data_IF_596167414840
#
_entry.id   IF_596167414840
#
_cell.length_a   1.000
_cell.length_b   1.000
_cell.length_c   1.000
_cell.angle_alpha   90.00
_cell.angle_beta   90.00
_cell.angle_gamma   90.00
#
_symmetry.space_group_name_H-M   'P 1'
#
loop_
_entity.id
_entity.type
_entity.pdbx_description
1 polymer ?
#
# COMPACT_ATOMS: atom_id res chain seq x y z
N UNK A 1 -17.97 26.88 45.40
CA UNK A 1 -18.42 25.85 44.99
C UNK A 1 -17.13 24.37 44.34
N UNK A 2 -16.96 24.23 45.17
CA UNK A 2 -15.48 23.28 44.79
C UNK A 2 -16.11 21.76 44.37
N UNK A 3 -16.24 21.46 42.91
CA UNK A 3 -16.67 19.94 42.50
C UNK A 3 -15.29 19.09 43.78
N UNK A 4 -15.95 17.90 44.57
CA UNK A 4 -15.82 16.96 45.30
C UNK A 4 -15.39 15.97 43.92
N UNK A 5 -14.24 16.06 42.99
CA UNK A 5 -14.06 15.13 42.32
C UNK A 5 -13.64 13.33 43.41
N UNK A 6 -14.77 12.58 43.13
CA UNK A 6 -14.64 10.90 43.81
C UNK A 6 -13.09 10.71 43.19
N UNK A 7 -12.18 9.91 44.42
CA UNK A 7 -11.51 9.04 44.09
C UNK A 7 -12.06 7.86 43.13
N UNK A 8 -10.75 7.62 42.31
CA UNK A 8 -10.48 6.41 41.56
C UNK A 8 -9.40 5.57 41.24
N UNK A 9 -10.23 3.89 41.29
CA UNK A 9 -9.25 3.25 41.24
C UNK A 9 -8.41 3.04 39.78
N UNK A 10 -7.28 3.41 39.89
CA UNK A 10 -6.50 3.23 38.20
C UNK A 10 -6.70 1.69 38.14
N UNK A 11 -7.03 1.58 36.27
CA UNK A 11 -7.53 0.56 35.70
C UNK A 11 -6.19 -0.38 35.74
N UNK A 12 -4.90 -0.07 35.73
CA UNK A 12 -3.69 -0.07 35.70
C UNK A 12 -2.88 -0.79 36.88
N UNK A 13 -3.37 -0.35 37.61
CA UNK A 13 -2.29 -0.36 39.06
C UNK A 13 -3.79 -0.50 39.80
N UNK A 14 -4.71 -0.66 40.01
CA UNK A 14 -5.32 -0.24 41.43
C UNK A 14 -5.23 0.17 42.20
N UNK A 15 -4.32 1.89 42.15
CA UNK A 15 -4.08 2.64 43.08
C UNK A 15 -5.26 3.49 43.12
N UNK A 16 -5.65 3.89 44.72
CA UNK A 16 -7.08 5.07 44.38
C UNK A 16 -6.11 6.72 43.49
N UNK A 17 -6.67 6.88 42.98
CA UNK A 17 -6.26 8.86 42.59
C UNK A 17 -7.36 9.31 42.64
N UNK A 18 -7.22 10.87 42.37
CA UNK A 18 -8.12 11.73 42.27
C UNK A 18 -7.89 12.18 40.79
N UNK A 19 -8.78 12.33 40.08
CA UNK A 19 -8.77 12.37 38.84
C UNK A 19 -8.89 14.08 38.11
N UNK A 20 -7.92 14.62 37.35
CA UNK A 20 -7.83 15.95 36.95
C UNK A 20 -8.86 16.06 36.19
N UNK A 21 -9.47 15.55 35.54
CA UNK A 21 -10.71 14.89 34.42
C UNK A 21 -11.50 14.24 34.66
N UNK A 22 -12.91 14.35 34.58
CA UNK A 22 -13.94 13.32 34.41
C UNK A 22 -13.44 11.94 33.87
N UNK A 23 -13.08 11.99 32.98
CA UNK A 23 -12.75 10.73 32.11
C UNK A 23 -11.68 9.96 32.26
N UNK A 24 -10.23 10.42 33.47
CA UNK A 24 -9.32 10.21 33.68
C UNK A 24 -9.56 8.45 34.02
N UNK A 25 -9.02 7.55 33.71
CA UNK A 25 -8.72 6.00 33.72
C UNK A 25 -7.72 5.39 34.64
N UNK A 26 -6.56 6.35 34.54
CA UNK A 26 -5.17 6.00 35.23
C UNK A 26 -4.50 7.06 35.95
N UNK A 27 -3.80 6.86 37.05
CA UNK A 27 -3.37 7.68 38.19
C UNK A 27 -2.18 8.03 37.15
N UNK A 28 -1.56 7.63 36.30
CA UNK A 28 -0.28 8.32 35.61
C UNK A 28 0.05 8.16 34.21
N UNK A 29 0.92 8.67 33.59
CA UNK A 29 1.09 8.49 32.07
C UNK A 29 1.69 6.74 31.76
N UNK A 30 2.44 6.25 33.15
CA UNK A 30 3.01 5.28 33.00
C UNK A 30 2.11 4.63 32.92
N UNK A 31 1.25 4.28 33.91
CA UNK A 31 0.09 3.61 34.24
C UNK A 31 -0.68 3.47 32.59
N UNK A 32 -1.21 4.53 32.22
CA UNK A 32 -1.65 4.36 30.92
C UNK A 32 -0.93 3.98 29.73
N UNK A 33 0.14 4.08 29.27
CA UNK A 33 1.59 3.16 28.71
C UNK A 33 1.45 1.75 29.29
N UNK A 34 1.67 1.16 30.39
CA UNK A 34 1.16 -0.18 30.28
C UNK A 34 0.21 -0.98 30.12
N UNK A 35 -0.85 -0.09 30.79
CA UNK A 35 -2.20 -0.37 30.15
C UNK A 35 -2.18 -0.92 28.59
N UNK A 36 -2.03 0.33 27.86
CA UNK A 36 -1.77 0.24 26.44
C UNK A 36 -1.34 -0.78 25.93
N UNK A 37 0.04 -1.39 26.52
CA UNK A 37 1.09 -2.58 26.10
C UNK A 37 0.47 -3.49 26.74
N UNK A 38 -0.22 -4.31 27.85
CA UNK A 38 -0.86 -5.07 27.57
C UNK A 38 -2.21 -5.64 26.74
N UNK A 39 -3.37 -4.46 27.11
CA UNK A 39 -4.11 -4.53 26.14
C UNK A 39 -4.11 -3.94 24.77
N UNK A 40 -3.19 -3.56 24.11
CA UNK A 40 -2.89 -4.11 22.67
C UNK A 40 -3.34 -5.18 22.67
N UNK A 41 -3.78 -5.77 21.89
CA UNK A 41 -3.65 -7.15 21.09
C UNK A 41 -2.48 -7.39 20.39
N UNK A 42 -2.20 -8.34 20.22
CA UNK A 42 -0.74 -8.71 19.49
C UNK A 42 -0.27 -7.39 18.39
N UNK A 43 0.22 -6.82 18.47
CA UNK A 43 0.92 -5.30 17.07
C UNK A 43 0.45 -6.79 16.45
N UNK A 44 -0.18 -5.92 14.99
CA UNK A 44 0.17 -6.74 13.39
C UNK A 44 1.35 -6.97 13.32
N UNK A 45 2.27 -8.01 12.94
CA UNK A 45 3.37 -8.12 12.57
C UNK A 45 3.75 -7.42 11.21
N UNK A 46 4.89 -7.43 10.77
CA UNK A 46 5.14 -6.99 9.38
C UNK A 46 4.63 -7.53 8.47
N UNK A 47 4.63 -8.91 8.58
CA UNK A 47 3.54 -10.08 7.60
C UNK A 47 2.44 -10.11 7.20
N UNK A 48 1.43 -9.82 8.61
CA UNK A 48 -0.01 -9.01 8.33
C UNK A 48 -0.12 -8.24 7.83
N UNK A 49 0.62 -7.34 8.33
CA UNK A 49 0.62 -5.66 7.32
C UNK A 49 1.06 -6.07 5.71
N UNK A 50 1.71 -7.08 5.40
CA UNK A 50 1.95 -7.07 4.01
C UNK A 50 0.60 -7.95 4.03
N UNK A 51 0.22 -8.91 4.12
CA UNK A 51 -0.74 -9.61 3.82
C UNK A 51 -1.81 -8.93 3.53
N UNK A 52 -2.28 -7.96 4.36
CA UNK A 52 -3.61 -7.31 4.27
C UNK A 52 -3.31 -6.29 3.66
N UNK A 53 -2.27 -5.73 2.99
CA UNK A 53 -1.98 -4.51 1.82
C UNK A 53 -2.09 -5.75 0.57
N UNK A 54 -1.78 -6.92 0.67
CA UNK A 54 -2.02 -7.45 -0.96
C UNK A 54 -3.77 -8.11 -0.59
N UNK A 55 -4.11 -7.89 0.07
CA UNK A 55 -5.52 -8.66 0.54
C UNK A 55 -6.27 -7.54 -0.42
N UNK A 56 -5.91 -6.24 -0.03
CA UNK A 56 -6.54 -4.88 -0.29
C UNK A 56 -6.43 -4.54 -1.68
N UNK A 57 -5.43 -4.76 -1.92
CA UNK A 57 -4.92 -5.11 -3.67
C UNK A 57 -5.83 -5.56 -4.48
N UNK A 58 -5.70 -6.73 -3.96
CA UNK A 58 -6.38 -7.81 -4.69
C UNK A 58 -8.24 -7.93 -5.05
N UNK A 59 -8.51 -7.25 -4.07
CA UNK A 59 -10.08 -7.16 -3.74
C UNK A 59 -10.13 -6.00 -4.57
N UNK A 60 -9.07 -5.08 -4.71
CA UNK A 60 -9.88 -3.78 -5.23
C UNK A 60 -9.43 -4.06 -6.85
N UNK A 61 -8.53 -4.57 -7.23
CA UNK A 61 -8.20 -4.89 -8.94
C UNK A 61 -9.26 -5.88 -9.09
N UNK A 62 -9.87 -7.34 -8.62
CA UNK A 62 -10.82 -8.00 -8.75
C UNK A 62 -12.37 -6.61 -8.94
N UNK A 63 -12.33 -5.50 -8.17
CA UNK A 63 -13.73 -4.86 -8.02
C UNK A 63 -13.45 -4.13 -9.53
N UNK A 64 -12.45 -3.61 -9.90
CA UNK A 64 -11.91 -2.82 -11.25
C UNK A 64 -12.32 -3.74 -12.68
N UNK A 65 -11.56 -5.43 -12.30
CA UNK A 65 -12.08 -6.12 -13.28
C UNK A 65 -13.51 -6.33 -13.77
N UNK A 66 -14.03 -6.33 -12.66
CA UNK A 66 -15.73 -6.50 -12.80
C UNK A 66 -16.42 -5.50 -12.69
N UNK A 67 -16.02 -4.03 -12.53
CA UNK A 67 -16.59 -2.50 -12.89
C UNK A 67 -17.34 -2.37 -13.95
N UNK A 68 -18.82 -2.04 -14.20
CA UNK A 68 -19.72 -1.30 -15.24
C UNK A 68 -19.55 -0.20 -15.28
N UNK A 69 -19.82 0.59 -16.25
CA UNK A 69 -19.71 2.09 -16.62
C UNK A 69 -19.84 2.90 -17.35
N UNK A 70 -20.04 3.98 -18.39
CA UNK A 70 -19.52 5.17 -19.01
C UNK A 70 -18.89 6.22 -17.94
N UNK A 71 -19.49 6.05 -17.05
CA UNK A 71 -18.77 7.45 -16.38
C UNK A 71 -17.84 7.52 -15.79
N UNK A 72 -17.38 8.78 -16.27
CA UNK A 72 -15.09 9.14 -16.11
C UNK A 72 -15.10 9.32 -14.67
N UNK A 73 -15.87 9.99 -13.90
CA UNK A 73 -15.30 10.18 -12.29
C UNK A 73 -15.27 8.51 -11.81
N UNK A 74 -16.61 7.54 -11.99
CA UNK A 74 -16.56 6.64 -11.59
C UNK A 74 -15.21 5.78 -12.21
N UNK A 75 -15.06 5.83 -12.91
CA UNK A 75 -14.00 5.01 -13.68
C UNK A 75 -12.81 5.45 -12.98
N UNK A 76 -12.55 6.66 -12.84
CA UNK A 76 -11.08 7.38 -12.13
C UNK A 76 -11.01 7.01 -10.93
N UNK A 77 -12.04 7.06 -10.05
CA UNK A 77 -12.16 6.86 -8.59
C UNK A 77 -11.43 5.25 -8.61
N UNK A 78 -12.35 4.42 -9.49
CA UNK A 78 -11.86 2.82 -9.37
C UNK A 78 -10.52 2.65 -9.60
N UNK A 79 -9.93 3.08 -10.90
CA UNK A 79 -8.83 3.12 -11.23
C UNK A 79 -7.62 3.47 -9.85
N UNK A 80 -8.37 4.35 -9.60
CA UNK A 80 -7.40 5.41 -8.76
C UNK A 80 -6.66 4.25 -7.90
N UNK A 81 -7.48 3.87 -7.15
CA UNK A 81 -7.49 3.07 -5.87
C UNK A 81 -6.93 1.83 -6.77
N UNK A 82 -6.75 1.14 -7.63
CA UNK A 82 -5.78 0.29 -8.06
C UNK A 82 -4.25 0.68 -7.90
N UNK A 83 -4.34 1.97 -8.66
CA UNK A 83 -3.01 2.61 -8.91
C UNK A 83 -2.46 2.48 -7.58
N UNK A 84 -2.67 3.35 -6.14
CA UNK A 84 -2.55 3.46 -5.15
C UNK A 84 -2.49 1.86 -4.41
N UNK A 85 -3.04 1.20 -4.18
CA UNK A 85 -2.81 -0.04 -3.65
C UNK A 85 -1.93 -0.81 -4.38
N UNK A 86 -1.70 -1.03 -5.83
CA UNK A 86 -0.75 -1.83 -6.82
C UNK A 86 0.65 -1.36 -6.21
N UNK A 87 1.07 0.09 -5.95
CA UNK A 87 2.16 1.02 -6.31
C UNK A 87 2.90 0.82 -4.83
N UNK A 88 1.55 0.68 -3.50
CA UNK A 88 2.24 0.47 -2.56
C UNK A 88 2.98 -0.40 -1.86
N UNK A 89 2.07 -1.94 -2.49
CA UNK A 89 2.36 -3.06 -2.63
C UNK A 89 3.80 -3.54 -2.94
N UNK A 90 3.92 -2.84 -4.45
CA UNK A 90 5.60 -2.46 -4.86
C UNK A 90 6.23 -2.25 -4.33
N UNK A 91 6.40 -0.99 -3.76
CA UNK A 91 7.43 -0.15 -3.01
C UNK A 91 7.46 -0.87 -1.68
N UNK A 92 6.65 -1.38 -1.06
CA UNK A 92 6.58 -2.22 0.56
C UNK A 92 7.67 -3.64 0.20
N UNK A 93 7.69 -4.45 -1.65
CA UNK A 93 8.28 -5.29 -1.57
C UNK A 93 9.64 -5.21 -1.77
N UNK A 94 10.07 -3.94 -3.11
CA UNK A 94 10.86 -3.27 -2.89
C UNK A 94 11.81 -2.76 -1.60
N UNK A 95 11.29 -2.43 -0.79
CA UNK A 95 11.89 -1.52 0.55
C UNK A 95 12.10 -3.18 1.53
N UNK A 96 11.20 -3.74 1.74
CA UNK A 96 11.47 -4.74 3.09
C UNK A 96 11.43 -5.82 2.57
N UNK A 97 11.13 -6.33 1.34
CA UNK A 97 11.41 -7.61 0.77
C UNK A 97 12.45 -7.74 -0.31
N UNK A 98 13.18 -6.87 -0.79
CA UNK A 98 14.04 -6.87 -1.63
C UNK A 98 14.77 -8.27 -2.35
N UNK A 99 15.28 -9.21 -1.82
CA UNK A 99 15.53 -10.60 -2.51
C UNK A 99 14.74 -11.23 -2.85
N UNK A 100 13.18 -11.21 -2.18
CA UNK A 100 12.30 -12.03 -3.09
C UNK A 100 11.94 -11.56 -4.11
N UNK A 101 11.74 -10.07 -4.26
CA UNK A 101 11.36 -9.21 -5.44
C UNK A 101 11.92 -9.62 -6.24
N UNK A 102 13.37 -9.54 -6.35
CA UNK A 102 14.61 -9.41 -7.06
C UNK A 102 14.36 -11.06 -7.61
N UNK A 103 14.33 -12.06 -6.66
CA UNK A 103 14.65 -13.55 -7.19
C UNK A 103 13.16 -13.40 -8.02
N UNK A 104 12.23 -13.40 -8.11
CA UNK A 104 11.06 -13.62 -8.84
C UNK A 104 10.89 -12.64 -10.57
N UNK A 105 12.18 -11.98 -9.96
CA UNK A 105 12.06 -10.94 -11.27
C UNK A 105 13.07 -11.61 -12.10
N UNK A 106 14.32 -11.73 -11.43
CA UNK A 106 15.60 -12.61 -12.25
C UNK A 106 15.21 -13.72 -12.98
N UNK A 107 13.85 -14.39 -12.48
CA UNK A 107 13.30 -15.63 -13.33
C UNK A 107 12.41 -15.40 -14.23
N UNK A 108 12.03 -13.97 -14.89
CA UNK A 108 11.92 -13.63 -16.13
C UNK A 108 13.10 -13.21 -17.11
N UNK A 109 12.66 -13.37 -18.66
CA UNK A 109 13.59 -13.06 -19.45
C UNK A 109 13.73 -11.52 -19.29
N UNK A 110 14.56 -10.74 -20.12
CA UNK A 110 15.16 -9.87 -20.33
C UNK A 110 13.22 -8.65 -20.70
N UNK A 111 13.21 -9.19 -21.36
CA UNK A 111 11.52 -8.20 -22.14
C UNK A 111 10.98 -8.62 -21.03
N UNK A 112 10.68 -9.19 -20.56
CA UNK A 112 9.58 -9.42 -19.85
C UNK A 112 10.03 -8.87 -18.44
N UNK A 113 10.89 -8.83 -17.83
CA UNK A 113 11.54 -7.99 -16.62
C UNK A 113 11.21 -6.55 -17.06
N UNK A 114 11.78 -5.82 -18.46
CA UNK A 114 12.04 -4.47 -18.63
C UNK A 114 10.35 -4.66 -18.75
N UNK A 115 9.15 -5.18 -19.09
CA UNK A 115 8.08 -4.82 -19.08
C UNK A 115 7.30 -4.65 -17.79
N UNK A 116 7.22 -5.89 -16.75
CA UNK A 116 7.67 -5.24 -15.49
C UNK A 116 7.76 -4.33 -14.92
N UNK A 117 9.23 -3.77 -14.91
CA UNK A 117 9.93 -2.77 -14.37
C UNK A 117 9.44 -1.35 -14.71
N UNK A 118 9.13 -1.25 -15.95
CA UNK A 118 8.16 -0.41 -17.18
C UNK A 118 6.96 -0.11 -16.39
N UNK A 119 6.49 -0.85 -16.47
CA UNK A 119 4.86 -1.16 -16.20
C UNK A 119 4.55 -0.69 -14.60
N UNK A 120 5.42 -1.32 -13.75
CA UNK A 120 5.21 -0.09 -12.18
C UNK A 120 5.99 1.09 -12.24
N UNK A 121 6.97 1.34 -13.20
CA UNK A 121 7.38 2.30 -13.07
C UNK A 121 6.66 3.60 -14.08
N UNK A 122 5.10 3.48 -14.65
CA UNK A 122 4.27 3.84 -15.39
C UNK A 122 2.87 3.88 -14.22
N UNK A 123 2.89 3.13 -13.64
CA UNK A 123 2.02 3.30 -12.67
C UNK A 123 2.50 4.25 -11.25
N UNK A 124 3.29 4.17 -11.39
CA UNK A 124 4.29 5.49 -9.97
C UNK A 124 3.89 6.61 -10.34
N UNK A 125 4.13 6.51 -11.96
CA UNK A 125 4.15 8.37 -12.66
C UNK A 125 2.24 8.81 -12.54
N UNK A 126 1.41 7.46 -12.75
CA UNK A 126 0.02 7.86 -12.60
C UNK A 126 -0.54 8.16 -11.17
N UNK A 127 -0.03 7.64 -10.61
CA UNK A 127 -0.03 7.72 -8.89
C UNK A 127 1.02 9.33 -8.41
N UNK A 128 1.22 9.42 -9.24
CA UNK A 128 2.19 10.90 -8.27
C UNK A 128 1.05 12.16 -9.77
N UNK A 129 0.85 11.86 -10.52
CA UNK A 129 -0.17 12.63 -11.37
C UNK A 129 -1.46 12.61 -10.63
N UNK A 130 -2.03 11.59 -10.58
CA UNK A 130 -3.45 11.77 -9.45
C UNK A 130 -2.79 12.57 -8.08
N UNK A 131 -1.97 12.61 -7.52
CA UNK A 131 -2.15 13.36 -6.42
C UNK A 131 -1.09 14.52 -6.37
N UNK A 132 -0.74 15.11 -7.77
CA UNK A 132 -0.10 16.36 -7.30
C UNK A 132 -0.45 17.29 -8.65
N UNK A 133 -1.35 16.74 -9.45
CA UNK A 133 -1.46 17.05 -10.71
C UNK A 133 -3.23 17.28 -10.47
N UNK A 134 -4.16 17.51 -10.31
CA UNK A 134 -5.38 17.73 -10.15
C UNK A 134 -6.01 17.80 -11.71
N UNK A 135 -4.84 18.71 -12.35
CA UNK A 135 -5.61 19.02 -13.72
C UNK A 135 -5.54 17.82 -14.76
N UNK A 136 -4.66 16.86 -14.67
CA UNK A 136 -4.49 15.55 -15.58
C UNK A 136 -5.78 14.64 -15.03
N UNK A 137 -6.94 14.63 -14.81
CA UNK A 137 -7.54 13.51 -14.78
C UNK A 137 -7.90 12.54 -15.84
N UNK A 138 -7.52 13.15 -17.22
CA UNK A 138 -7.92 12.60 -18.44
C UNK A 138 -6.47 11.83 -18.79
N UNK A 139 -6.12 10.93 -18.03
CA UNK A 139 -5.14 9.39 -18.58
C UNK A 139 -5.77 8.69 -18.78
N UNK A 140 -7.00 8.31 -19.02
CA UNK A 140 -7.99 7.24 -19.37
C UNK A 140 -8.80 7.64 -20.04
N UNK A 141 -9.41 6.17 -21.26
CA UNK A 141 -10.06 7.03 -22.29
C UNK A 141 -11.49 5.41 -22.52
N UNK A 142 -13.08 5.96 -22.41
CA UNK A 142 -13.75 5.05 -22.29
C UNK A 142 -13.45 3.80 -23.40
N UNK A 143 -13.68 2.74 -23.33
CA UNK A 143 -13.12 1.46 -24.01
C UNK A 143 -14.50 1.03 -24.30
N UNK A 144 -14.59 -0.26 -25.29
CA UNK A 144 -15.55 -0.74 -25.87
C UNK A 144 -16.75 -1.62 -24.96
N UNK A 145 -17.71 -1.67 -24.57
CA UNK A 145 -18.75 -2.66 -23.87
C UNK A 145 -19.09 -2.41 -22.44
N UNK A 146 -19.04 -1.24 -21.82
CA UNK A 146 -18.96 -0.35 -20.86
C UNK A 146 -18.78 -1.03 -19.73
N UNK A 147 -16.97 -1.65 -19.53
CA UNK A 147 -16.57 -2.39 -18.64
C UNK A 147 -15.34 -2.12 -18.42
N UNK A 148 -14.94 -1.24 -17.34
CA UNK A 148 -13.92 0.07 -16.88
C UNK A 148 -12.34 -1.14 -17.39
N UNK A 149 -12.00 -2.27 -17.47
CA UNK A 149 -11.24 -3.01 -17.40
C UNK A 149 -10.46 -2.66 -18.73
N UNK A 150 -11.59 -2.75 -19.37
CA UNK A 150 -11.51 -2.43 -21.28
C UNK A 150 -11.38 -0.58 -21.36
N UNK A 151 -11.35 0.18 -20.44
CA UNK A 151 -10.55 1.32 -21.03
C UNK A 151 -9.11 1.32 -21.35
N UNK A 152 -8.83 2.28 -21.97
CA UNK A 152 -7.43 2.10 -22.23
C UNK A 152 -6.78 3.59 -21.84
N UNK A 153 -5.63 3.23 -21.19
CA UNK A 153 -4.52 4.59 -21.05
C UNK A 153 -4.32 5.60 -22.19
N UNK A 154 -4.77 6.77 -21.84
CA UNK A 154 -4.45 7.99 -22.98
C UNK A 154 -2.83 8.27 -23.24
N UNK A 155 -2.32 8.36 -24.09
CA UNK A 155 -0.88 9.32 -24.49
C UNK A 155 -1.14 10.77 -23.87
N UNK A 156 -0.11 11.01 -22.80
CA UNK A 156 -0.12 11.71 -22.55
C UNK A 156 0.83 13.02 -23.14
N UNK A 157 0.77 14.53 -22.78
CA UNK A 157 1.63 15.70 -23.47
C UNK A 157 2.81 14.89 -22.54
N UNK A 158 3.80 15.76 -22.83
CA UNK A 158 5.06 15.41 -21.68
C UNK A 158 4.80 16.62 -20.49
N UNK A 159 5.07 16.04 -19.19
CA UNK A 159 4.64 17.07 -18.34
C UNK A 159 5.70 18.54 -18.21
N UNK A 160 5.25 19.53 -17.33
CA UNK A 160 5.65 20.64 -17.03
C UNK A 160 6.20 20.52 -15.88
N UNK A 161 7.37 20.17 -15.71
CA UNK A 161 8.44 19.54 -14.94
C UNK A 161 8.59 20.46 -13.92
N UNK A 162 8.72 22.37 -14.27
CA UNK A 162 9.67 23.03 -13.95
C UNK A 162 9.61 23.40 -12.15
N UNK A 163 8.38 22.99 -11.27
CA UNK A 163 8.05 23.43 -10.21
C UNK A 163 9.32 22.26 -9.50
N UNK A 164 9.94 21.09 -10.02
CA UNK A 164 10.61 19.97 -9.35
C UNK A 164 11.82 20.41 -9.29
N UNK A 165 12.85 19.96 -8.20
CA UNK A 165 14.39 20.09 -8.55
C UNK A 165 14.63 19.25 -9.19
N UNK A 166 16.04 19.33 -10.06
CA UNK A 166 16.41 18.99 -11.34
C UNK A 166 16.60 17.50 -10.91
N UNK A 167 16.64 16.73 -10.13
CA UNK A 167 16.87 15.47 -9.83
C UNK A 167 15.50 14.85 -9.50
N UNK A 168 14.63 15.88 -9.43
CA UNK A 168 13.15 15.58 -9.10
C UNK A 168 12.30 15.49 -10.83
N UNK A 169 12.72 16.24 -11.79
CA UNK A 169 12.29 16.11 -13.35
C UNK A 169 13.04 14.67 -13.67
N UNK A 170 14.26 14.26 -13.38
CA UNK A 170 14.79 13.57 -14.34
C UNK A 170 14.15 12.25 -13.88
N UNK A 171 13.75 11.89 -12.51
CA UNK A 171 13.37 10.93 -12.13
C UNK A 171 11.81 10.72 -12.69
N UNK A 172 11.09 11.90 -12.80
CA UNK A 172 9.23 12.01 -12.83
C UNK A 172 9.72 12.15 -14.58
N UNK A 173 10.79 12.31 -15.47
CA UNK A 173 10.79 12.33 -16.87
C UNK A 173 10.90 10.54 -17.30
N UNK A 174 11.63 10.19 -16.40
CA UNK A 174 11.67 7.93 -16.67
C UNK A 174 10.20 7.80 -16.18
N UNK A 175 10.10 8.42 -15.38
CA UNK A 175 8.20 7.55 -15.36
C UNK A 175 7.19 7.52 -16.18
N UNK A 176 7.24 8.97 -16.59
CA UNK A 176 6.65 9.49 -18.12
C UNK A 176 7.13 8.73 -19.15
N UNK A 177 8.60 8.29 -19.06
CA UNK A 177 8.51 7.53 -20.51
C UNK A 177 8.23 6.00 -20.42
N UNK A 178 8.11 5.82 -19.34
CA UNK A 178 7.78 4.35 -18.89
C UNK A 178 6.35 4.58 -19.10
N UNK A 179 5.60 5.36 -18.90
CA UNK A 179 4.16 5.38 -19.08
C UNK A 179 3.61 5.14 -20.20
N UNK A 180 4.83 6.24 -21.48
CA UNK A 180 4.30 6.42 -22.21
C UNK A 180 4.74 4.70 -23.30
N UNK A 181 5.28 4.29 -22.70
CA UNK A 181 5.93 2.84 -23.37
C UNK A 181 5.35 1.83 -23.14
N UNK A 182 4.85 1.50 -21.70
CA UNK A 182 4.11 0.39 -21.17
C UNK A 182 3.00 0.43 -20.99
N UNK A 183 2.06 1.84 -20.79
CA UNK A 183 0.89 1.92 -20.51
C UNK A 183 -0.17 2.14 -21.73
N UNK A 184 0.64 3.52 -21.84
CA UNK A 184 -0.53 4.21 -23.01
C UNK A 184 -0.48 3.29 -24.45
N UNK A 185 -2.21 3.54 -24.51
CA UNK A 185 -2.61 2.21 -25.82
C UNK A 185 -2.84 1.21 -24.91
N UNK A 186 -2.78 0.43 -23.95
CA UNK A 186 -3.25 -0.26 -23.13
C UNK A 186 -4.20 -0.77 -22.61
N UNK A 187 -5.16 -1.54 -22.59
CA UNK A 187 -5.93 -1.95 -21.88
C UNK A 187 -5.67 -1.73 -20.11
N UNK A 188 -6.55 -1.08 -19.42
CA UNK A 188 -6.21 -0.52 -18.21
C UNK A 188 -6.10 -1.98 -17.30
N UNK A 189 -7.29 -3.12 -17.68
CA UNK A 189 -7.36 -4.18 -16.95
C UNK A 189 -6.22 -5.27 -17.28
N UNK A 190 -5.53 -5.04 -18.58
CA UNK A 190 -4.22 -6.29 -18.27
C UNK A 190 -3.39 -5.62 -18.04
N UNK A 191 -2.93 -4.15 -17.24
CA UNK A 191 -1.94 -3.85 -16.76
C UNK A 191 -2.28 -4.27 -15.59
N UNK A 192 -3.00 -4.25 -14.91
CA UNK A 192 -3.23 -3.93 -13.47
C UNK A 192 -3.65 -5.88 -13.48
N UNK A 193 -3.81 -6.72 -14.26
CA UNK A 193 -3.74 -8.65 -14.07
C UNK A 193 -1.49 -8.54 -13.94
N UNK A 194 -1.30 -7.87 -14.74
CA UNK A 194 0.41 -7.94 -15.26
C UNK A 194 0.51 -7.53 -13.70
N UNK A 195 0.48 -6.61 -13.23
CA UNK A 195 0.85 -6.47 -11.63
C UNK A 195 0.48 -7.28 -10.94
N UNK A 196 -0.60 -7.35 -10.78
CA UNK A 196 -0.94 -8.80 -9.89
C UNK A 196 -0.59 -9.62 -9.73
N UNK A 197 -0.43 -10.34 -11.01
CA UNK A 197 0.40 -11.83 -11.13
C UNK A 197 1.80 -11.67 -10.52
N UNK A 198 2.52 -10.69 -11.00
CA UNK A 198 4.00 -10.67 -10.20
C UNK A 198 3.91 -10.24 -9.13
N UNK A 199 3.44 -9.66 -8.55
CA UNK A 199 3.23 -8.81 -6.86
C UNK A 199 2.71 -10.03 -5.76
N UNK A 200 1.88 -10.75 -6.53
CA UNK A 200 1.15 -11.90 -5.96
C UNK A 200 2.56 -13.53 -5.90
N UNK A 201 3.67 -13.23 -7.10
CA UNK A 201 4.60 -14.15 -7.18
C UNK A 201 5.77 -13.79 -5.89
N UNK A 202 6.14 -12.71 -6.40
CA UNK A 202 7.18 -11.73 -5.09
C UNK A 202 6.44 -11.75 -3.50
N UNK A 203 5.36 -11.38 -3.42
CA UNK A 203 5.08 -11.63 -2.13
C UNK A 203 4.52 -13.57 -1.61
N UNK A 204 4.45 -14.20 -1.77
CA UNK A 204 4.63 -16.02 -1.82
C UNK A 204 5.85 -16.19 -1.28
N UNK A 205 7.13 -15.40 -1.50
CA UNK A 205 8.53 -15.63 -1.40
C UNK A 205 8.56 -15.28 0.02
N UNK A 206 7.63 -14.28 0.38
CA UNK A 206 8.02 -13.60 2.08
C UNK A 206 7.02 -14.07 3.34
N UNK A 207 5.90 -14.45 2.73
CA UNK A 207 4.92 -15.17 3.79
C UNK A 207 5.33 -16.77 4.12
N UNK A 208 5.86 -17.33 3.23
CA UNK A 208 6.70 -18.72 3.26
C UNK A 208 7.90 -18.64 4.64
N UNK A 209 8.81 -17.40 4.28
CA UNK A 209 9.81 -17.09 5.43
C UNK A 209 9.64 -17.15 6.80
N UNK A 210 8.34 -16.46 6.90
CA UNK A 210 7.73 -15.40 8.11
C UNK A 210 7.57 -16.69 9.11
N UNK A 211 7.51 -18.30 9.09
CA UNK A 211 6.93 -18.91 10.23
C UNK A 211 8.49 -19.11 11.14
N UNK A 212 7.77 -18.62 12.35
CA UNK A 212 8.66 -18.79 13.33
C UNK A 212 9.40 -20.44 13.16
N UNK A 213 11.03 -20.11 13.18
CA UNK A 213 11.47 -21.18 13.53
C UNK A 213 11.52 -21.71 15.41
N UNK A 214 11.45 -22.89 15.12
CA UNK A 214 10.40 -23.51 16.39
C UNK A 214 11.21 -23.11 17.73
N UNK A 215 10.42 -22.28 18.78
CA UNK A 215 11.18 -22.35 20.05
C UNK A 215 11.48 -23.58 20.47
N UNK A 216 12.55 -24.23 20.41
CA UNK A 216 13.49 -25.31 20.86
C UNK A 216 14.47 -25.05 21.88
N UNK A 217 13.83 -24.48 22.58
CA UNK A 217 15.16 -24.56 23.77
C UNK A 217 14.44 -24.26 25.44
N UNK A 218 14.38 -25.53 26.40
CA UNK A 218 13.88 -25.45 27.47
C UNK A 218 15.40 -25.65 28.20
N UNK A 219 16.03 -24.36 28.58
CA UNK A 219 17.12 -24.30 29.45
C UNK A 219 16.65 -25.15 30.75
N UNK A 220 17.40 -26.05 31.03
CA UNK A 220 17.01 -26.44 32.76
C UNK A 220 17.68 -25.93 33.58
N UNK A 221 17.46 -24.91 34.71
CA UNK A 221 17.90 -24.55 35.58
C UNK A 221 18.60 -25.44 36.45
N UNK A 222 19.89 -25.81 36.55
CA UNK A 222 20.52 -26.36 37.53
C UNK A 222 20.82 -25.88 38.79
N UNK A 223 20.96 -26.34 39.75
CA UNK A 223 20.59 -25.93 41.41
C UNK A 223 22.13 -25.59 41.61
#
# INVERSE_FOLDING_TARGET
MGMVTESRKCEQCGVLFDPRREHARFCSARCRVAWNRLNAGESPTEGDALDWTITAMRETIDRLLRARGWDQPHAFAVISEAVWWVTMVDATLVRYHPDAYDEVLAGHDAAERRAIEGTFGGLRFVRNQMGYYLDHADFIQPGRGGVIAAWTWRSLPEPGLDSLPARGQEWEMTRYREYQTWLAGQPVGDIFRRADTFLRQASAGCLTRSEPGGRGGAGAVRR
#
